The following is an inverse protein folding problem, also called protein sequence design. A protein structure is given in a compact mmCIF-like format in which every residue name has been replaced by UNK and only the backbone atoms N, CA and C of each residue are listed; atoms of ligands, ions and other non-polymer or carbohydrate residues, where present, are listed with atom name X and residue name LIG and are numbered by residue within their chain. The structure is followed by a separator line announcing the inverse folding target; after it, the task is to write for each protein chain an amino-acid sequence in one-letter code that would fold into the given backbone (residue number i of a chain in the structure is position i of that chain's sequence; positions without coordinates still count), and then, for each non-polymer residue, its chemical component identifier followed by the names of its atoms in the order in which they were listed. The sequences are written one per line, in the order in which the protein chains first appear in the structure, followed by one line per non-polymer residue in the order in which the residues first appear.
data_IF_318208291836
#
_entry.id   IF_318208291836
#
_cell.length_a   1.000
_cell.length_b   1.000
_cell.length_c   1.000
_cell.angle_alpha   90.00
_cell.angle_beta   90.00
_cell.angle_gamma   90.00
#
_symmetry.space_group_name_H-M   'P 1'
#
loop_
_entity.id
_entity.type
_entity.pdbx_description
1 polymer ?
#
# COMPACT_ATOMS: atom_id res chain seq x y z
N UNK A 1 17.71 20.82 -12.67
CA UNK A 1 17.38 19.49 -11.92
C UNK A 1 16.32 19.72 -11.02
N UNK A 2 16.50 21.12 -10.08
CA UNK A 2 15.82 21.05 -9.17
C UNK A 2 14.19 21.53 -9.72
N UNK A 3 14.18 22.05 -10.31
CA UNK A 3 12.48 22.22 -11.53
C UNK A 3 12.00 21.25 -12.13
N UNK A 4 12.76 20.41 -12.94
CA UNK A 4 12.52 19.01 -13.41
C UNK A 4 11.93 17.66 -12.23
N UNK A 5 12.69 17.80 -11.15
CA UNK A 5 12.30 17.09 -10.16
C UNK A 5 10.86 17.79 -9.52
N UNK A 6 10.42 18.74 -9.20
CA UNK A 6 9.16 19.63 -8.69
C UNK A 6 8.55 19.23 -9.89
N UNK A 7 8.95 19.30 -10.77
CA UNK A 7 7.70 20.07 -12.32
C UNK A 7 7.08 17.96 -12.05
N UNK A 8 7.57 17.15 -11.78
CA UNK A 8 7.11 15.78 -11.42
C UNK A 8 6.66 15.09 -10.61
N UNK A 9 6.61 15.94 -9.70
CA UNK A 9 6.10 15.53 -8.44
C UNK A 9 4.98 16.28 -8.34
N UNK A 10 4.91 17.23 -8.87
CA UNK A 10 3.02 18.55 -9.29
C UNK A 10 2.55 17.33 -9.99
N UNK A 11 3.18 17.23 -11.34
CA UNK A 11 2.40 16.34 -12.14
C UNK A 11 1.79 14.71 -11.47
N UNK A 12 2.32 14.30 -10.38
CA UNK A 12 2.35 13.22 -9.96
C UNK A 12 1.03 13.43 -8.88
N UNK A 13 1.16 14.40 -8.19
CA UNK A 13 -0.29 15.24 -6.96
C UNK A 13 -0.84 15.12 -7.87
N UNK A 14 -0.98 15.63 -9.49
CA UNK A 14 -2.52 16.38 -9.64
C UNK A 14 -2.47 14.89 -10.39
N UNK A 15 -2.44 13.75 -10.86
CA UNK A 15 -2.95 12.90 -11.27
C UNK A 15 -3.32 11.91 -10.02
N UNK A 16 -3.25 11.99 -8.84
CA UNK A 16 -3.47 11.61 -7.66
C UNK A 16 -4.75 12.23 -7.15
N UNK A 17 -4.57 13.68 -6.95
CA UNK A 17 -6.20 14.96 -6.67
C UNK A 17 -6.95 14.05 -7.68
N UNK A 18 -6.72 14.09 -9.15
CA UNK A 18 -7.62 13.53 -10.26
C UNK A 18 -8.11 12.24 -9.77
N UNK A 19 -7.60 11.11 -9.29
CA UNK A 19 -8.14 9.90 -8.97
C UNK A 19 -9.06 10.09 -7.76
N UNK A 20 -8.72 10.88 -7.00
CA UNK A 20 -9.61 11.50 -5.63
C UNK A 20 -11.18 11.62 -6.02
N UNK A 21 -11.08 12.76 -6.67
CA UNK A 21 -11.98 13.68 -7.60
C UNK A 21 -13.05 12.75 -8.05
N UNK A 22 -12.49 11.76 -9.16
CA UNK A 22 -12.99 10.65 -9.86
C UNK A 22 -13.99 9.96 -9.06
N UNK A 23 -13.40 9.52 -7.85
CA UNK A 23 -14.00 8.29 -7.28
C UNK A 23 -15.29 9.34 -6.45
N UNK A 24 -14.87 10.71 -5.54
CA UNK A 24 -15.86 11.01 -5.03
C UNK A 24 -17.01 11.61 -5.82
N UNK A 25 -17.23 11.51 -7.18
CA UNK A 25 -18.21 11.92 -8.18
C UNK A 25 -18.86 10.27 -8.75
N UNK A 26 -18.06 9.32 -8.77
CA UNK A 26 -18.20 8.11 -8.57
C UNK A 26 -19.08 7.19 -7.66
N UNK A 27 -18.97 7.46 -6.54
CA UNK A 27 -19.66 7.34 -5.52
C UNK A 27 -20.64 8.05 -4.50
N UNK A 28 -20.26 9.43 -5.08
CA UNK A 28 -21.35 10.55 -4.49
C UNK A 28 -20.85 10.76 -3.09
N UNK A 29 -19.60 10.62 -2.80
CA UNK A 29 -19.36 10.66 -1.26
C UNK A 29 -18.08 11.49 -1.00
N UNK A 30 -18.03 12.45 0.33
CA UNK A 30 -16.84 13.12 0.70
C UNK A 30 -15.91 12.00 0.82
N UNK A 31 -14.71 12.16 0.45
CA UNK A 31 -13.34 10.82 0.91
C UNK A 31 -13.20 11.35 2.59
N UNK A 32 -13.39 10.50 3.52
CA UNK A 32 -12.48 10.45 4.68
C UNK A 32 -11.14 10.02 4.65
N UNK A 33 -10.22 10.46 5.89
CA UNK A 33 -8.89 10.07 5.98
C UNK A 33 -8.62 9.20 5.37
N UNK A 34 -9.15 7.98 5.90
CA UNK A 34 -9.01 6.76 5.47
C UNK A 34 -9.07 6.47 4.42
N UNK A 35 -10.40 6.47 3.62
CA UNK A 35 -10.82 6.60 2.55
C UNK A 35 -9.41 6.99 1.69
N UNK A 36 -8.78 8.21 1.98
CA UNK A 36 -7.81 8.83 1.25
C UNK A 36 -6.51 8.05 1.54
N UNK A 37 -6.23 7.72 2.03
CA UNK A 37 -4.93 6.65 2.70
C UNK A 37 -5.37 5.63 2.07
N UNK A 38 -6.28 4.76 2.14
CA UNK A 38 -7.06 3.06 1.31
C UNK A 38 -6.18 3.63 -0.43
N UNK A 39 -6.84 4.83 -0.56
CA UNK A 39 -6.56 5.30 -2.41
C UNK A 39 -5.37 5.86 -2.72
N UNK A 40 -4.36 5.98 -1.49
CA UNK A 40 -2.90 6.30 -2.02
C UNK A 40 -1.92 4.85 -2.09
N UNK A 41 -2.70 4.10 -0.78
CA UNK A 41 -1.75 2.89 -1.26
C UNK A 41 -2.44 1.82 -2.37
N UNK A 42 -3.23 1.90 -2.85
CA UNK A 42 -3.61 1.45 -4.08
C UNK A 42 -2.83 2.18 -5.48
N UNK A 43 -2.19 3.04 -5.43
CA UNK A 43 -2.08 3.70 -6.60
C UNK A 43 -0.78 3.73 -6.45
N UNK A 44 -0.38 3.56 -5.07
CA UNK A 44 1.44 2.56 -4.86
C UNK A 44 1.45 1.50 -5.13
N UNK A 45 0.41 0.39 -4.71
CA UNK A 45 0.42 -0.98 -5.44
C UNK A 45 0.45 -0.39 -6.89
N UNK A 46 -0.66 -0.65 -7.73
CA UNK A 46 -0.57 -0.29 -9.18
C UNK A 46 0.69 -0.08 -9.68
N UNK A 47 1.46 0.86 -9.60
CA UNK A 47 2.54 1.62 -9.59
C UNK A 47 4.15 0.77 -9.40
N UNK A 48 3.46 0.22 -8.18
CA UNK A 48 4.70 -1.08 -7.99
C UNK A 48 4.67 -2.99 -8.77
N UNK A 49 3.20 -2.84 -8.88
CA UNK A 49 3.35 -3.71 -10.43
C UNK A 49 3.45 -3.47 -11.56
N UNK A 50 3.69 -1.96 -11.76
CA UNK A 50 3.96 -1.77 -13.32
C UNK A 50 5.32 -1.70 -13.37
N UNK A 51 5.87 -1.47 -12.15
CA UNK A 51 7.42 -1.00 -11.64
C UNK A 51 8.59 -2.54 -12.10
N UNK A 52 7.36 -3.06 -11.48
CA UNK A 52 7.85 -5.04 -11.58
C UNK A 52 8.00 -5.58 -13.05
N UNK A 53 7.00 -5.30 -13.83
CA UNK A 53 6.60 -5.80 -14.93
C UNK A 53 7.59 -4.71 -16.40
N UNK A 54 8.13 -3.13 -15.85
CA UNK A 54 8.79 -2.86 -16.81
C UNK A 54 10.49 -3.50 -16.12
N UNK A 55 10.56 -3.54 -15.29
CA UNK A 55 12.31 -4.47 -15.17
C UNK A 55 11.87 -5.79 -16.11
N UNK A 56 10.65 -6.24 -15.54
CA UNK A 56 10.83 -8.00 -16.12
C UNK A 56 11.44 -7.72 -17.85
N UNK A 57 10.69 -7.05 -18.33
CA UNK A 57 10.70 -6.04 -20.06
C UNK A 57 12.27 -5.48 -20.11
N UNK A 58 12.79 -5.48 -19.80
CA UNK A 58 13.98 -4.42 -19.54
C UNK A 58 14.49 -3.07 -19.33
N UNK A 59 12.95 -2.24 -19.19
CA UNK A 59 12.60 -1.32 -19.26
C UNK A 59 12.72 -0.28 -18.17
N UNK A 60 13.84 -0.22 -17.95
CA UNK A 60 14.58 0.15 -16.38
C UNK A 60 14.55 2.00 -16.47
N UNK A 61 14.08 2.36 -17.64
CA UNK A 61 13.58 4.04 -17.39
C UNK A 61 12.49 4.22 -17.00
N UNK A 62 11.31 3.22 -17.40
CA UNK A 62 10.20 3.37 -17.07
C UNK A 62 9.45 2.67 -15.82
N UNK A 63 10.82 1.95 -15.01
CA UNK A 63 10.46 1.39 -14.29
C UNK A 63 11.14 2.53 -13.02
N UNK A 64 12.08 3.53 -13.12
CA UNK A 64 12.69 4.60 -12.56
C UNK A 64 11.04 5.26 -12.65
N UNK A 65 10.30 5.80 -13.52
CA UNK A 65 9.55 6.76 -13.22
C UNK A 65 7.94 5.89 -12.18
N UNK A 66 7.80 5.08 -12.62
CA UNK A 66 6.98 4.81 -11.42
C UNK A 66 7.41 4.37 -10.15
N UNK A 67 8.90 4.18 -9.68
CA UNK A 67 9.64 4.45 -8.38
C UNK A 67 9.56 6.00 -7.99
N UNK A 68 9.85 6.32 -8.77
CA UNK A 68 9.58 7.99 -8.55
C UNK A 68 8.22 8.57 -7.88
N UNK A 69 7.39 8.28 -8.91
CA UNK A 69 5.69 8.14 -8.19
C UNK A 69 5.74 7.79 -7.20
N UNK A 70 5.84 6.66 -6.67
CA UNK A 70 5.57 6.04 -5.75
C UNK A 70 6.10 6.72 -4.25
N UNK A 71 7.61 7.14 -4.79
CA UNK A 71 8.20 7.78 -3.85
C UNK A 71 7.44 9.02 -3.20
N UNK A 72 6.40 9.90 -4.22
CA UNK A 72 5.87 10.93 -3.71
C UNK A 72 4.96 10.33 -3.15
N UNK A 73 4.08 9.52 -3.28
CA UNK A 73 2.73 9.42 -2.75
C UNK A 73 3.07 8.93 -0.91
N UNK A 74 4.06 8.01 -1.18
CA UNK A 74 4.00 7.30 0.47
C UNK A 74 4.62 8.51 1.13
N UNK A 75 5.19 9.69 0.96
CA UNK A 75 5.11 10.96 1.84
C UNK A 75 3.79 11.88 2.25
N UNK A 76 2.76 11.02 1.52
CA UNK A 76 1.29 11.46 2.52
C UNK A 76 0.70 9.77 2.94
N UNK A 77 1.48 9.13 3.03
CA UNK A 77 1.00 8.15 3.76
C UNK A 77 1.64 7.92 5.44
N UNK A 78 0.74 7.67 6.41
CA UNK A 78 1.35 7.31 7.80
C UNK A 78 2.00 6.67 7.36
N UNK A 79 2.93 6.41 8.55
CA UNK A 79 4.28 5.57 8.67
C UNK A 79 4.17 4.00 8.48
N UNK A 80 4.57 3.79 7.51
CA UNK A 80 4.23 2.13 7.26
C UNK A 80 4.96 1.47 8.06
N UNK A 81 4.37 -0.08 8.87
CA UNK A 81 5.57 -0.84 9.61
C UNK A 81 6.40 -1.62 8.64
N UNK A 82 7.73 -1.53 9.21
CA UNK A 82 8.87 -2.19 8.85
C UNK A 82 8.36 -3.85 8.39
N UNK A 83 9.17 -5.05 7.85
CA UNK A 83 8.41 -6.61 7.82
C UNK A 83 8.92 -6.68 9.62
N UNK A 84 9.86 -6.47 10.40
CA UNK A 84 9.92 -6.52 11.41
C UNK A 84 8.48 -6.41 12.64
N UNK A 85 8.60 -5.01 12.52
CA UNK A 85 7.09 -4.27 12.87
C UNK A 85 5.63 -5.10 12.57
N UNK A 86 5.82 -5.30 11.03
CA UNK A 86 4.22 -5.95 10.84
C UNK A 86 4.53 -7.82 11.60
N UNK A 87 5.79 -8.10 11.11
CA UNK A 87 5.89 -9.84 12.02
C UNK A 87 5.82 -10.19 13.38
N UNK A 88 5.62 -8.62 14.19
CA UNK A 88 5.71 -8.73 15.91
C UNK A 88 4.25 -8.36 15.75
N UNK A 89 3.23 -7.39 15.28
CA UNK A 89 2.33 -7.15 15.05
C UNK A 89 1.34 -8.17 14.93
N UNK A 90 1.86 -8.97 13.59
CA UNK A 90 1.11 -10.42 13.51
C UNK A 90 1.08 -11.38 14.22
N UNK A 91 2.37 -11.30 14.77
CA UNK A 91 2.58 -13.02 16.13
C UNK A 91 1.31 -11.92 17.22
N UNK A 92 1.28 -10.96 17.69
CA UNK A 92 0.22 -10.49 18.21
C UNK A 92 -1.18 -10.81 18.69
N UNK A 93 -1.83 -10.41 17.10
CA UNK A 93 -2.87 -10.88 16.53
C UNK A 93 -2.84 -12.56 16.21
N UNK A 94 -2.23 -13.20 16.02
CA UNK A 94 -1.62 -14.72 16.26
C UNK A 94 -2.29 -15.18 17.55
N UNK A 95 -1.55 -14.33 18.27
CA UNK A 95 -1.66 -14.70 19.75
C UNK A 95 -3.41 -14.39 20.19
N UNK A 96 -3.45 -13.49 20.15
CA UNK A 96 -5.37 -13.26 20.21
C UNK A 96 -6.20 -13.63 20.18
N UNK A 97 -6.11 -14.51 18.93
CA UNK A 97 -7.54 -15.09 18.08
C UNK A 97 -7.01 -16.58 18.41
N UNK A 98 -6.07 -16.86 19.07
CA UNK A 98 -5.40 -18.37 19.41
C UNK A 98 -5.35 -19.53 18.02
N UNK A 99 -4.72 -19.05 17.29
CA UNK A 99 -4.41 -19.44 15.46
C UNK A 99 -3.01 -20.32 16.06
N UNK A 100 -3.13 -21.68 15.18
CA UNK A 100 -1.84 -22.28 15.37
C UNK A 100 -1.66 -22.71 13.96
N UNK A 101 -2.06 -22.91 12.90
CA UNK A 101 -2.24 -23.20 11.76
C UNK A 101 -2.35 -22.35 10.41
N UNK A 102 -2.15 -22.83 9.53
CA UNK A 102 -2.29 -21.82 8.16
C UNK A 102 -4.25 -21.77 7.86
N UNK A 103 -4.63 -22.80 8.63
CA UNK A 103 -6.64 -22.82 8.52
C UNK A 103 -6.50 -21.97 9.06
N UNK A 104 -6.13 -20.95 9.84
CA UNK A 104 -6.94 -20.23 10.99
C UNK A 104 -6.57 -18.55 10.23
N UNK A 105 -5.74 -18.70 8.86
CA UNK A 105 -5.24 -17.40 8.28
C UNK A 105 -6.27 -16.46 8.35
N UNK A 106 -7.69 -16.89 8.12
CA UNK A 106 -8.88 -16.25 7.55
C UNK A 106 -9.57 -15.51 9.04
N UNK A 107 -9.03 -15.99 10.39
CA UNK A 107 -9.54 -15.42 11.87
C UNK A 107 -8.13 -13.72 11.81
N UNK A 108 -6.84 -14.11 11.52
CA UNK A 108 -6.01 -13.63 11.27
C UNK A 108 -5.76 -12.32 10.56
N UNK A 109 -6.33 -12.80 9.37
CA UNK A 109 -6.48 -11.58 8.58
C UNK A 109 -7.22 -10.56 8.70
N UNK A 110 -8.77 -11.41 9.06
CA UNK A 110 -9.98 -10.56 10.11
C UNK A 110 -9.86 -9.14 10.69
N UNK A 111 -9.27 -9.98 11.77
CA UNK A 111 -8.41 -8.77 12.60
C UNK A 111 -7.43 -8.19 11.94
N UNK A 112 -6.29 -8.11 11.17
CA UNK A 112 -4.94 -7.41 11.20
C UNK A 112 -6.13 -6.62 9.54
N UNK A 113 -6.86 -6.80 9.09
CA UNK A 113 -7.17 -5.98 8.08
C UNK A 113 -7.63 -4.74 9.01
N UNK A 114 -8.25 -4.86 9.82
CA UNK A 114 -9.20 -3.60 11.04
C UNK A 114 -7.74 -2.98 11.69
N UNK A 115 -6.94 -3.90 11.78
CA UNK A 115 -5.88 -2.98 13.01
C UNK A 115 -4.56 -2.39 12.25
N UNK A 116 -4.16 -3.19 10.86
CA UNK A 116 -2.91 -2.44 10.25
C UNK A 116 -3.86 -2.31 8.69
N UNK A 117 -4.72 -2.17 8.22
CA UNK A 117 -5.00 -1.80 6.96
C UNK A 117 -4.22 -0.54 6.56
N UNK A 118 -4.33 0.71 7.44
CA UNK A 118 -3.97 2.00 7.20
C UNK A 118 -2.47 1.74 7.08
N UNK A 119 -1.49 0.71 8.25
CA UNK A 119 0.29 0.49 8.27
C UNK A 119 0.92 -0.44 7.34
N UNK A 120 0.00 -1.13 6.61
CA UNK A 120 0.39 -1.86 5.56
C UNK A 120 -0.24 -2.55 4.61
N UNK A 121 0.10 -2.29 3.34
CA UNK A 121 -0.94 -2.92 2.35
C UNK A 121 -0.84 -4.64 3.06
N UNK A 122 -2.71 -4.54 2.40
CA UNK A 122 -3.22 -6.24 2.93
C UNK A 122 -1.99 -7.48 2.23
N UNK A 123 -1.48 -7.38 0.80
CA UNK A 123 -0.57 -8.28 0.17
C UNK A 123 0.29 -8.55 1.19
N UNK A 124 1.29 -7.47 2.28
CA UNK A 124 2.29 -7.94 2.65
C UNK A 124 1.80 -8.48 4.32
N UNK A 125 0.79 -8.00 4.65
CA UNK A 125 0.09 -8.76 5.67
C UNK A 125 -0.63 -9.89 5.52
N UNK A 126 -0.91 -10.59 4.28
CA UNK A 126 -1.51 -11.96 4.30
C UNK A 126 -0.20 -12.60 3.94
N UNK A 127 0.93 -12.34 3.39
CA UNK A 127 2.14 -13.03 3.10
C UNK A 127 2.98 -13.37 4.24
N UNK A 128 3.02 -12.57 5.07
CA UNK A 128 3.26 -12.15 6.38
C UNK A 128 2.69 -13.63 7.69
N UNK A 129 1.53 -13.10 7.78
CA UNK A 129 0.28 -14.28 8.15
C UNK A 129 0.36 -15.37 7.64
N UNK A 130 0.65 -16.15 6.12
CA UNK A 130 0.95 -17.34 6.13
C UNK A 130 2.53 -18.14 6.57
N UNK A 131 3.12 -16.77 6.45
CA UNK A 131 4.72 -17.33 6.52
C UNK A 131 4.52 -17.94 7.87
N UNK A 132 4.18 -17.09 8.84
CA UNK A 132 3.85 -17.48 10.50
C UNK A 132 3.22 -18.34 10.99
N UNK A 133 1.94 -18.86 10.07
CA UNK A 133 1.53 -19.85 10.15
C UNK A 133 1.78 -21.26 9.67
N UNK A 134 2.46 -21.16 8.51
CA UNK A 134 2.89 -22.11 8.07
C UNK A 134 3.87 -23.51 8.41
#
# INVERSE_FOLDING_TARGET
AMKAKDAKKRDALRLLMSAFKQIEVDERKELSDEDVIKIIQSQVKRRDDAATQYRDAGREDLMQVELDEIAYYKEYLPAQLSDEELTSALKEIIAKVGATTIKDIGKVMGMASKELSLKADGKRINESAKSLLA
#
